data_IF_267982475442
#
_entry.id   IF_267982475442
#
_cell.length_a   1.000
_cell.length_b   1.000
_cell.length_c   1.000
_cell.angle_alpha   90.00
_cell.angle_beta   90.00
_cell.angle_gamma   90.00
#
_symmetry.space_group_name_H-M   'P 1'
#
loop_
_entity.id
_entity.type
_entity.pdbx_description
1 polymer ?
#
# COMPACT_ATOMS: atom_id res chain seq x y z
N UNK A 1 1.57 -2.24 -16.54
CA UNK A 1 2.25 -3.80 -15.86
C UNK A 1 1.34 -4.41 -14.88
N UNK A 2 0.71 -5.25 -15.26
CA UNK A 2 -0.20 -6.25 -13.89
C UNK A 2 0.53 -6.86 -12.43
N UNK A 3 -0.03 -7.16 -11.71
CA UNK A 3 0.25 -7.64 -10.52
C UNK A 3 -0.38 -8.51 -9.97
N UNK A 4 -0.18 -9.79 -9.83
CA UNK A 4 -0.88 -10.74 -9.15
C UNK A 4 -1.18 -10.53 -8.08
N UNK A 5 -2.19 -11.54 -7.19
CA UNK A 5 -2.09 -11.47 -5.78
C UNK A 5 -1.11 -11.55 -4.72
N UNK A 6 -0.06 -12.58 -5.44
CA UNK A 6 0.86 -12.05 -4.30
C UNK A 6 1.38 -11.37 -4.43
N UNK A 7 1.80 -10.56 -5.67
CA UNK A 7 2.85 -9.37 -5.76
C UNK A 7 1.98 -8.37 -5.16
N UNK A 8 0.53 -7.82 -5.30
CA UNK A 8 0.15 -7.00 -4.94
C UNK A 8 0.54 -6.99 -3.76
N UNK A 9 0.02 -8.14 -2.83
CA UNK A 9 0.18 -8.56 -0.95
C UNK A 9 1.72 -7.78 -0.73
N UNK A 10 2.82 -8.11 -1.40
CA UNK A 10 3.71 -7.75 -0.96
C UNK A 10 4.26 -6.15 -0.73
N UNK A 11 3.98 -5.72 -2.43
CA UNK A 11 4.38 -4.83 -2.74
C UNK A 11 3.19 -3.72 -0.84
N UNK A 12 1.89 -3.99 -0.71
CA UNK A 12 1.49 -3.35 -0.33
C UNK A 12 2.09 -3.72 1.62
N UNK A 13 2.59 -5.04 1.98
CA UNK A 13 3.56 -4.97 2.81
C UNK A 13 4.54 -4.09 3.00
N UNK A 14 5.68 -4.00 1.70
CA UNK A 14 6.74 -3.40 1.82
C UNK A 14 6.08 -1.66 1.82
N UNK A 15 5.14 -1.38 1.28
CA UNK A 15 4.54 0.43 1.53
C UNK A 15 4.33 0.41 3.01
N UNK A 16 3.78 -0.83 3.63
CA UNK A 16 3.38 -0.16 5.11
C UNK A 16 4.73 -0.59 5.69
N UNK A 17 5.25 -1.65 5.45
CA UNK A 17 6.69 -1.52 6.27
C UNK A 17 7.44 -0.01 6.42
N UNK A 18 7.78 0.48 5.53
CA UNK A 18 8.21 1.72 4.98
C UNK A 18 7.96 2.50 6.03
N UNK A 19 5.97 2.94 5.39
CA UNK A 19 5.69 3.85 6.24
C UNK A 19 5.63 3.52 7.69
N UNK A 20 5.45 2.84 8.32
CA UNK A 20 5.60 2.68 9.66
C UNK A 20 6.99 2.51 10.54
N UNK A 21 8.24 2.49 9.36
CA UNK A 21 9.59 2.02 10.45
C UNK A 21 10.10 3.57 10.14
N UNK A 22 9.65 4.02 8.80
CA UNK A 22 10.22 4.92 8.15
C UNK A 22 9.55 6.64 8.16
N UNK A 23 8.17 6.72 8.49
CA UNK A 23 8.13 7.80 7.90
C UNK A 23 6.77 8.07 9.24
N UNK A 24 6.74 9.39 9.86
CA UNK A 24 6.50 10.16 11.02
C UNK A 24 4.80 10.12 10.87
N UNK A 25 4.21 9.81 12.04
CA UNK A 25 2.74 9.56 11.64
C UNK A 25 2.85 11.26 11.26
N UNK A 26 3.09 12.16 11.98
CA UNK A 26 3.45 13.33 11.59
C UNK A 26 3.63 14.27 10.58
N UNK A 27 4.12 13.32 9.62
CA UNK A 27 4.76 13.74 8.04
C UNK A 27 3.81 13.76 7.22
N UNK A 28 3.63 14.92 6.37
CA UNK A 28 2.20 14.90 5.86
C UNK A 28 2.22 13.67 4.48
N UNK A 29 3.74 12.84 4.38
CA UNK A 29 3.49 11.76 3.26
C UNK A 29 3.07 11.00 4.01
N UNK A 30 2.93 10.48 5.21
CA UNK A 30 2.33 9.23 5.54
C UNK A 30 0.94 8.82 5.37
N UNK A 31 0.25 10.21 5.42
CA UNK A 31 -1.36 10.16 4.47
C UNK A 31 -1.17 9.49 3.18
N UNK A 32 0.07 10.22 2.44
CA UNK A 32 -0.02 9.51 0.68
C UNK A 32 0.30 8.30 0.70
N UNK A 33 0.86 7.25 1.95
CA UNK A 33 1.35 6.17 1.68
C UNK A 33 0.08 5.38 2.30
N UNK A 34 -0.82 5.88 3.02
CA UNK A 34 -2.52 5.17 3.46
C UNK A 34 -2.91 5.29 2.21
N UNK A 35 -3.27 6.52 1.38
CA UNK A 35 -3.82 6.43 0.19
C UNK A 35 -3.18 5.33 -0.43
N UNK A 36 -1.83 5.07 -0.81
CA UNK A 36 -1.31 4.19 -2.09
C UNK A 36 -1.82 2.68 -1.27
N UNK A 37 -1.80 2.83 0.07
CA UNK A 37 -2.22 1.22 0.83
C UNK A 37 -3.87 1.09 0.33
N UNK A 38 -4.85 1.86 0.02
CA UNK A 38 -5.95 1.97 -0.09
C UNK A 38 -6.34 1.48 -1.30
N UNK A 39 -5.66 2.18 -2.50
CA UNK A 39 -5.81 2.09 -3.74
C UNK A 39 -4.95 0.47 -3.94
N UNK A 40 -3.56 0.07 -3.67
CA UNK A 40 -3.75 -1.34 -3.86
C UNK A 40 -4.41 -2.20 -3.28
N UNK A 41 -5.42 -1.62 -2.14
CA UNK A 41 -6.02 -3.16 -1.75
C UNK A 41 -7.31 -3.03 -2.39
N UNK A 42 -7.59 -1.83 -3.30
CA UNK A 42 -9.09 -1.92 -4.13
C UNK A 42 -8.72 -3.15 -5.24
N UNK A 43 -7.54 -2.90 -5.29
CA UNK A 43 -7.93 -3.39 -6.79
C UNK A 43 -7.86 -4.65 -6.71
N UNK A 44 -8.23 -5.67 -6.21
CA UNK A 44 -8.98 -6.92 -5.79
C UNK A 44 -9.78 -7.20 -5.87
N UNK A 45 -10.73 -6.08 -5.80
CA UNK A 45 -12.16 -5.81 -5.90
C UNK A 45 -12.94 -6.40 -6.57
N UNK A 46 -12.44 -6.29 -8.39
CA UNK A 46 -12.72 -6.73 -9.03
C UNK A 46 -12.97 -8.27 -9.05
N UNK A 47 -12.40 -8.69 -8.27
CA UNK A 47 -12.42 -10.17 -8.91
C UNK A 47 -13.65 -10.79 -8.55
N UNK A 48 -14.45 -9.75 -8.06
CA UNK A 48 -15.41 -10.64 -6.99
C UNK A 48 -16.52 -10.76 -8.54
#
# INVERSE_FOLDING_TARGET
MNLNKEQLNDVRHAVAYYMYHHVSVNNPRYNEYEVILQLLSDTKEETK
#
